data_IF_749266661412
#
_entry.id   IF_749266661412
#
_cell.length_a   1.000
_cell.length_b   1.000
_cell.length_c   1.000
_cell.angle_alpha   90.00
_cell.angle_beta   90.00
_cell.angle_gamma   90.00
#
_symmetry.space_group_name_H-M   'P 1'
#
loop_
_entity.id
_entity.type
_entity.pdbx_description
1 polymer ?
#
# COMPACT_ATOMS: atom_id res chain seq x y z
N UNK A 1 -11.63 -1.82 -9.99
CA UNK A 1 -13.21 -2.65 -10.07
C UNK A 1 -13.60 -2.58 -8.83
N UNK A 2 -14.39 -2.64 -8.14
CA UNK A 2 -15.00 -2.82 -6.89
C UNK A 2 -16.31 -3.75 -6.69
N UNK A 3 -15.78 -5.25 -6.35
CA UNK A 3 -16.84 -5.97 -5.97
C UNK A 3 -17.65 -5.73 -4.96
N UNK A 4 -18.96 -5.58 -4.91
CA UNK A 4 -19.75 -5.22 -3.73
C UNK A 4 -20.32 -6.84 -3.25
N UNK A 5 -20.14 -7.35 -1.85
CA UNK A 5 -21.37 -8.47 -1.38
C UNK A 5 -22.09 -7.52 -0.23
N UNK A 6 -23.14 -7.67 -0.99
CA UNK A 6 -24.31 -6.81 0.07
C UNK A 6 -24.57 -8.46 1.08
N UNK A 7 -23.76 -8.20 2.30
CA UNK A 7 -24.44 -9.47 3.24
C UNK A 7 -25.66 -8.91 3.71
N UNK A 8 -27.11 -9.88 3.31
CA UNK A 8 -28.01 -10.30 3.91
C UNK A 8 -28.07 -10.68 5.60
N UNK A 9 -28.68 -10.00 6.18
CA UNK A 9 -28.48 -10.24 7.97
C UNK A 9 -29.29 -10.76 8.23
N UNK A 10 -28.33 -12.43 8.79
CA UNK A 10 -28.46 -13.45 9.07
C UNK A 10 -28.58 -13.34 10.75
N UNK A 11 -29.77 -13.07 11.59
CA UNK A 11 -29.61 -12.72 13.06
C UNK A 11 -28.50 -13.75 13.58
N UNK A 12 -27.63 -13.19 14.38
CA UNK A 12 -26.50 -13.78 15.00
C UNK A 12 -27.57 -14.47 16.21
N UNK A 13 -27.34 -16.21 16.40
CA UNK A 13 -27.48 -16.63 18.09
C UNK A 13 -26.49 -15.64 18.83
N UNK A 14 -26.69 -15.94 20.14
CA UNK A 14 -25.57 -14.93 20.75
C UNK A 14 -24.45 -15.43 21.84
N UNK A 15 -23.71 -15.94 20.54
CA UNK A 15 -22.35 -16.21 20.68
C UNK A 15 -21.62 -16.55 19.55
N UNK A 16 -21.89 -16.20 18.32
CA UNK A 16 -21.01 -16.72 17.13
C UNK A 16 -19.54 -15.46 16.35
N UNK A 17 -18.62 -16.32 16.43
CA UNK A 17 -17.66 -15.31 15.87
C UNK A 17 -17.87 -15.86 14.07
N UNK A 18 -17.56 -14.78 13.49
CA UNK A 18 -17.69 -14.91 12.04
C UNK A 18 -15.79 -14.43 10.87
N UNK A 19 -15.71 -15.31 10.28
CA UNK A 19 -14.48 -15.29 9.64
C UNK A 19 -14.96 -15.06 7.99
N UNK A 20 -14.49 -13.64 7.57
CA UNK A 20 -14.70 -13.30 5.81
C UNK A 20 -12.86 -13.39 5.52
N UNK A 21 -12.92 -13.86 4.42
CA UNK A 21 -11.39 -14.05 3.25
C UNK A 21 -11.92 -13.34 2.38
N UNK A 22 -11.40 -12.15 1.70
CA UNK A 22 -11.30 -11.32 0.92
C UNK A 22 -10.38 -11.15 0.03
N UNK A 23 -10.38 -11.53 -1.15
CA UNK A 23 -9.37 -11.54 -2.15
C UNK A 23 -10.47 -11.14 -3.94
N UNK A 24 -10.16 -10.52 -4.18
CA UNK A 24 -10.63 -9.97 -5.73
C UNK A 24 -12.18 -9.96 -5.70
N UNK A 25 -12.77 -9.70 -4.53
CA UNK A 25 -14.25 -9.55 -4.80
C UNK A 25 -15.32 -11.11 -4.26
N UNK A 26 -14.34 -12.03 -4.26
CA UNK A 26 -14.35 -13.36 -3.57
C UNK A 26 -14.41 -12.99 -2.13
N UNK A 27 -15.52 -13.64 -1.35
CA UNK A 27 -16.01 -13.45 0.00
C UNK A 27 -16.35 -14.78 0.30
N UNK A 28 -15.20 -15.20 0.93
CA UNK A 28 -15.45 -16.78 1.47
C UNK A 28 -15.78 -16.70 2.95
N UNK A 29 -16.47 -17.32 4.00
CA UNK A 29 -17.05 -17.28 5.23
C UNK A 29 -16.59 -18.61 5.74
N UNK A 30 -16.33 -18.19 6.92
CA UNK A 30 -15.90 -19.45 7.97
C UNK A 30 -16.56 -19.57 9.22
N UNK A 31 -17.60 -20.46 9.53
CA UNK A 31 -17.83 -20.10 11.33
C UNK A 31 -17.46 -21.39 11.81
N UNK A 32 -16.76 -20.37 13.26
CA UNK A 32 -16.12 -21.60 14.46
C UNK A 32 -17.32 -22.61 14.97
N UNK A 33 -16.78 -24.06 14.42
CA UNK A 33 -17.45 -24.73 15.87
C UNK A 33 -16.38 -25.25 17.09
N UNK A 34 -17.08 -24.85 18.14
CA UNK A 34 -16.45 -24.03 19.12
C UNK A 34 -15.40 -25.42 19.80
N UNK A 35 -14.50 -24.46 20.16
CA UNK A 35 -12.85 -25.28 20.79
C UNK A 35 -12.79 -24.57 22.48
N UNK A 36 -12.46 -25.33 23.17
CA UNK A 36 -12.06 -24.59 24.58
C UNK A 36 -11.17 -24.48 25.01
N UNK A 37 -10.86 -23.08 25.15
CA UNK A 37 -9.58 -21.79 25.77
C UNK A 37 -8.78 -23.05 26.60
N UNK A 38 -7.91 -22.73 26.53
CA UNK A 38 -6.57 -23.58 28.01
C UNK A 38 -6.14 -21.79 28.15
N UNK A 39 -5.93 -21.81 29.50
CA UNK A 39 -5.35 -20.74 30.03
C UNK A 39 -3.87 -20.30 29.92
N UNK A 40 -3.33 -18.75 29.85
CA UNK A 40 -2.06 -18.35 29.74
C UNK A 40 -0.88 -19.01 30.73
N UNK A 41 0.36 -19.29 30.46
CA UNK A 41 1.42 -19.61 31.15
C UNK A 41 2.15 -18.18 30.98
N UNK A 42 2.66 -17.70 31.73
CA UNK A 42 3.83 -16.63 32.07
C UNK A 42 5.01 -16.96 31.36
N UNK A 43 5.60 -15.24 31.14
CA UNK A 43 7.39 -15.56 31.15
C UNK A 43 7.93 -15.35 29.71
N UNK A 44 8.50 -13.86 29.48
CA UNK A 44 9.82 -13.09 30.28
C UNK A 44 9.77 -12.21 29.82
N UNK A 45 10.11 -11.49 30.32
CA UNK A 45 10.61 -9.70 30.27
C UNK A 45 11.80 -9.48 29.58
N UNK A 46 12.05 -8.87 28.09
CA UNK A 46 13.83 -8.82 27.63
C UNK A 46 14.17 -7.44 27.93
N UNK A 47 15.65 -7.49 28.92
CA UNK A 47 15.86 -5.27 29.05
C UNK A 47 16.35 -4.62 27.89
N UNK A 48 15.91 -3.25 28.68
CA UNK A 48 16.29 -2.10 27.46
C UNK A 48 17.63 -2.13 27.77
N UNK A 49 18.55 -1.92 27.28
CA UNK A 49 19.78 -1.25 27.06
C UNK A 49 20.08 0.44 26.14
N UNK A 50 20.01 0.86 27.14
CA UNK A 50 20.33 2.74 27.54
C UNK A 50 21.72 2.68 26.80
N UNK A 51 22.06 3.57 25.38
CA UNK A 51 23.19 4.03 25.37
C UNK A 51 23.35 5.37 25.78
N UNK A 52 24.84 6.05 26.32
CA UNK A 52 25.11 6.90 27.45
C UNK A 52 25.42 8.23 26.17
N UNK A 53 25.07 9.70 26.59
CA UNK A 53 24.68 10.94 25.86
C UNK A 53 25.94 11.28 26.63
N UNK A 54 27.04 11.78 25.66
CA UNK A 54 28.00 12.71 26.17
C UNK A 54 27.59 14.42 26.06
N UNK A 55 27.21 14.75 27.07
CA UNK A 55 26.97 16.56 27.23
C UNK A 55 28.14 17.17 27.10
N UNK A 56 28.24 18.67 26.26
CA UNK A 56 29.62 19.55 25.89
C UNK A 56 30.26 19.31 25.08
N UNK A 57 30.59 20.58 24.12
CA UNK A 57 31.14 21.50 23.93
C UNK A 57 30.60 22.33 23.30
N UNK A 58 29.97 24.06 23.94
CA UNK A 58 29.31 24.87 23.22
C UNK A 58 30.99 25.35 22.86
N UNK A 59 30.92 26.01 21.40
CA UNK A 59 31.24 26.68 21.28
C UNK A 59 31.00 27.12 19.65
N UNK A 60 30.73 28.11 19.31
CA UNK A 60 30.25 28.62 17.55
C UNK A 60 31.31 28.88 16.89
N UNK A 61 31.74 28.81 15.80
CA UNK A 61 32.35 29.26 14.31
C UNK A 61 31.72 30.03 13.41
N UNK A 62 31.28 30.99 13.62
CA UNK A 62 30.52 31.65 12.19
C UNK A 62 31.77 32.43 11.62
N UNK A 63 32.59 31.41 10.46
CA UNK A 63 33.42 31.79 9.55
C UNK A 63 32.65 31.49 8.30
N UNK A 64 32.65 32.77 7.60
CA UNK A 64 32.59 33.27 6.76
C UNK A 64 33.75 32.91 5.24
N UNK A 65 33.56 32.41 4.38
CA UNK A 65 34.39 32.05 3.05
C UNK A 65 34.34 33.16 2.68
N UNK A 66 35.53 34.11 3.00
CA UNK A 66 36.19 35.42 2.13
C UNK A 66 37.68 34.84 2.27
N UNK A 67 38.50 35.07 1.28
CA UNK A 67 39.95 35.19 1.07
C UNK A 67 40.36 33.88 0.52
N UNK A 68 40.62 33.28 -0.32
CA UNK A 68 42.42 33.16 -0.56
C UNK A 68 42.10 32.68 -2.05
N UNK A 69 42.35 33.76 -3.19
CA UNK A 69 42.93 33.52 -4.38
C UNK A 69 43.11 34.63 -4.75
N UNK A 70 44.38 34.61 -4.95
CA UNK A 70 45.02 36.15 -5.38
C UNK A 70 45.12 35.53 -6.47
N UNK A 71 44.32 35.99 -7.93
CA UNK A 71 44.57 35.43 -9.23
C UNK A 71 43.58 36.44 -10.89
N UNK A 72 44.32 36.78 -11.51
CA UNK A 72 44.03 37.74 -12.19
C UNK A 72 42.42 37.75 -12.98
N UNK A 73 41.45 38.92 -12.80
CA UNK A 73 40.03 38.97 -12.78
C UNK A 73 39.69 39.71 -14.29
N UNK A 74 39.91 39.32 -15.50
CA UNK A 74 39.01 40.17 -16.34
C UNK A 74 38.29 39.13 -17.28
N UNK A 75 37.86 37.47 -17.38
CA UNK A 75 37.04 36.95 -17.82
C UNK A 75 36.43 36.28 -16.93
N UNK A 76 35.73 36.42 -15.66
CA UNK A 76 34.78 35.46 -14.99
C UNK A 76 33.64 36.29 -14.47
N UNK A 77 33.11 37.13 -15.21
CA UNK A 77 32.20 38.20 -14.57
C UNK A 77 31.13 37.85 -15.29
N UNK A 78 30.83 36.67 -16.13
CA UNK A 78 29.45 36.48 -16.75
C UNK A 78 28.87 34.73 -16.41
N UNK A 79 29.19 34.57 -14.97
CA UNK A 79 28.53 33.29 -14.61
C UNK A 79 28.12 33.09 -12.70
N UNK A 80 28.30 34.48 -12.16
CA UNK A 80 27.81 34.48 -11.34
C UNK A 80 26.50 35.57 -11.08
N UNK A 81 25.16 34.56 -11.22
CA UNK A 81 24.08 34.64 -11.27
C UNK A 81 23.82 35.35 -9.97
N UNK A 82 22.95 36.12 -9.34
CA UNK A 82 22.17 36.74 -8.45
C UNK A 82 22.64 36.01 -7.47
N UNK A 83 23.12 35.69 -6.03
CA UNK A 83 22.14 35.27 -4.84
C UNK A 83 21.10 35.85 -4.68
N UNK A 84 20.21 35.29 -5.69
CA UNK A 84 18.95 35.45 -4.77
C UNK A 84 18.85 33.98 -4.07
N UNK A 85 18.31 34.73 -2.52
CA UNK A 85 17.97 33.84 -1.36
C UNK A 85 16.79 33.04 -1.89
N UNK A 86 16.38 31.87 -1.89
CA UNK A 86 15.35 30.88 -1.89
C UNK A 86 14.65 31.88 -1.55
N UNK A 87 13.00 32.24 -2.39
CA UNK A 87 11.82 32.86 -1.76
C UNK A 87 11.03 32.62 -0.99
N UNK A 88 11.45 33.51 0.60
CA UNK A 88 11.30 32.86 1.90
C UNK A 88 9.61 32.07 2.17
N UNK A 89 8.90 31.46 1.38
CA UNK A 89 7.90 31.29 1.33
C UNK A 89 8.06 29.31 0.70
N UNK A 90 9.38 29.02 0.36
CA UNK A 90 9.18 27.76 -0.38
C UNK A 90 9.87 26.92 0.70
N UNK A 91 8.88 25.95 0.99
CA UNK A 91 8.99 24.53 2.49
C UNK A 91 10.16 23.68 1.37
N UNK A 92 11.33 23.35 1.85
CA UNK A 92 12.64 22.52 0.58
C UNK A 92 12.27 21.31 1.94
N UNK A 93 11.56 20.99 2.88
CA UNK A 93 11.30 19.96 3.97
C UNK A 93 12.60 20.34 4.96
N UNK A 94 12.88 19.25 5.94
CA UNK A 94 13.58 19.30 6.89
C UNK A 94 14.96 19.94 6.48
N UNK A 95 15.48 20.72 7.76
CA UNK A 95 17.01 21.04 7.76
C UNK A 95 17.63 19.19 7.66
N UNK A 96 19.03 19.29 6.90
CA UNK A 96 19.51 18.37 6.36
C UNK A 96 20.93 18.53 7.41
N UNK A 97 21.43 16.99 7.85
CA UNK A 97 22.22 16.94 8.92
C UNK A 97 23.36 16.60 8.23
N UNK A 98 24.63 16.86 8.46
CA UNK A 98 26.04 16.41 7.91
C UNK A 98 26.93 16.09 8.90
N UNK A 99 27.16 14.98 9.33
CA UNK A 99 28.04 14.29 10.31
C UNK A 99 29.08 13.21 10.14
N UNK A 100 30.27 12.91 10.78
CA UNK A 100 31.29 11.92 10.80
C UNK A 100 31.80 12.50 9.46
N UNK A 101 32.30 11.10 9.43
CA UNK A 101 33.51 10.66 8.24
C UNK A 101 33.37 11.08 6.73
N UNK A 102 31.99 11.64 6.45
CA UNK A 102 31.31 12.16 4.92
C UNK A 102 30.76 13.37 5.32
N UNK A 103 31.01 14.18 6.25
CA UNK A 103 30.22 15.17 5.84
C UNK A 103 30.35 16.76 5.28
N UNK A 104 31.61 16.78 4.77
CA UNK A 104 31.95 17.42 3.54
C UNK A 104 31.78 16.34 2.30
N UNK A 105 31.23 16.08 1.97
CA UNK A 105 30.29 14.71 0.83
C UNK A 105 28.61 15.70 0.88
N UNK A 106 28.62 15.29 1.86
CA UNK A 106 27.09 15.33 2.50
C UNK A 106 26.86 16.80 2.39
N UNK A 107 27.53 17.46 2.97
CA UNK A 107 27.96 19.31 2.52
C UNK A 107 27.52 20.07 1.11
N UNK A 108 28.04 18.94 0.50
CA UNK A 108 28.51 19.57 -1.03
C UNK A 108 26.86 18.82 -1.80
N UNK A 109 26.54 17.47 -1.58
CA UNK A 109 25.28 17.00 -2.08
C UNK A 109 23.77 17.97 -1.47
N UNK A 110 24.26 18.95 0.05
CA UNK A 110 23.13 19.67 0.39
C UNK A 110 23.27 20.90 -0.48
N UNK A 111 24.19 21.43 -0.96
CA UNK A 111 24.19 22.69 -2.16
C UNK A 111 23.70 22.34 -3.27
N UNK A 112 24.33 21.37 -4.29
CA UNK A 112 23.71 20.74 -5.12
C UNK A 112 22.92 20.39 -5.14
N UNK A 113 21.86 20.02 -4.18
CA UNK A 113 20.67 19.52 -3.70
C UNK A 113 19.26 21.20 -3.82
N UNK A 114 20.45 22.03 -3.34
CA UNK A 114 19.63 23.67 -2.99
C UNK A 114 19.52 24.12 -4.58
N UNK A 115 20.93 24.24 -5.16
CA UNK A 115 21.08 24.81 -6.61
C UNK A 115 20.18 23.82 -7.60
N UNK A 116 19.93 22.66 -7.94
CA UNK A 116 19.25 22.03 -8.32
C UNK A 116 17.36 22.18 -8.15
N UNK A 117 16.58 22.61 -7.00
CA UNK A 117 15.53 23.00 -6.87
C UNK A 117 15.61 24.21 -7.24
N UNK A 118 16.38 25.46 -6.86
CA UNK A 118 16.72 27.09 -7.64
C UNK A 118 16.10 27.18 -9.21
N UNK A 119 17.16 26.19 -9.59
CA UNK A 119 17.29 26.29 -10.79
C UNK A 119 16.56 25.87 -12.02
N UNK A 120 15.85 24.16 -11.26
CA UNK A 120 15.09 23.58 -12.52
C UNK A 120 13.83 23.49 -11.37
N UNK A 121 13.79 23.25 -10.19
CA UNK A 121 12.34 22.85 -9.94
C UNK A 121 11.40 24.31 -9.65
N UNK A 122 12.04 24.59 -9.12
CA UNK A 122 11.21 26.86 -8.91
C UNK A 122 10.55 27.27 -10.52
N UNK A 123 11.75 27.05 -11.56
CA UNK A 123 11.47 27.81 -12.81
C UNK A 123 10.99 26.95 -13.82
N UNK A 124 11.29 25.81 -13.80
CA UNK A 124 10.63 24.89 -15.14
C UNK A 124 9.36 25.10 -15.26
N UNK A 125 7.97 25.07 -16.07
CA UNK A 125 6.98 24.66 -15.85
C UNK A 125 6.51 23.23 -15.82
N UNK A 126 7.46 21.88 -16.26
CA UNK A 126 7.17 20.57 -16.08
C UNK A 126 7.48 20.32 -14.27
N UNK A 127 7.21 21.54 -13.08
CA UNK A 127 7.66 20.84 -12.33
C UNK A 127 6.18 21.73 -11.12
N UNK A 128 5.70 22.73 -11.55
CA UNK A 128 4.56 23.20 -11.19
C UNK A 128 3.74 22.77 -10.74
N UNK A 129 3.37 21.55 -11.15
CA UNK A 129 2.22 20.61 -10.33
C UNK A 129 3.19 19.57 -8.74
N UNK A 130 4.34 19.82 -8.73
CA UNK A 130 5.03 18.89 -7.86
C UNK A 130 5.70 19.72 -6.95
N UNK A 131 5.63 21.10 -7.33
CA UNK A 131 6.75 22.20 -6.34
C UNK A 131 6.73 22.11 -4.85
N UNK A 132 5.14 22.21 -4.51
CA UNK A 132 4.76 22.35 -3.01
C UNK A 132 5.26 21.60 -2.35
N UNK A 133 5.52 20.13 -3.15
CA UNK A 133 5.59 19.04 -2.23
C UNK A 133 6.73 18.32 -2.32
N UNK A 134 7.95 18.70 -3.09
CA UNK A 134 9.34 18.03 -3.34
C UNK A 134 9.88 18.64 -2.28
N UNK A 135 9.60 18.14 -1.21
CA UNK A 135 10.21 17.93 -0.02
C UNK A 135 11.67 17.10 0.33
N UNK A 136 12.50 17.55 1.14
CA UNK A 136 12.69 16.40 1.90
C UNK A 136 12.71 16.42 3.46
N UNK A 137 11.87 14.87 3.52
CA UNK A 137 10.73 14.51 4.72
C UNK A 137 11.80 13.98 5.47
N UNK A 138 12.97 14.03 5.59
CA UNK A 138 13.61 13.55 7.11
C UNK A 138 15.31 13.59 6.97
N UNK A 139 15.78 14.13 8.08
CA UNK A 139 16.91 15.08 7.89
C UNK A 139 18.36 14.41 7.71
N UNK A 140 18.35 13.15 7.55
CA UNK A 140 19.61 12.11 6.57
C UNK A 140 18.93 11.93 4.82
N UNK A 141 18.28 12.40 4.39
CA UNK A 141 18.18 12.32 3.16
C UNK A 141 19.10 12.37 1.94
N UNK A 142 20.10 13.78 2.82
CA UNK A 142 21.31 13.81 1.77
C UNK A 142 22.52 12.90 2.18
N UNK A 143 22.22 12.52 3.34
CA UNK A 143 23.35 11.46 4.00
C UNK A 143 22.85 10.19 3.15
N UNK A 144 21.76 9.54 2.90
CA UNK A 144 21.30 8.58 2.27
C UNK A 144 21.34 8.55 0.75
N UNK A 145 21.10 9.46 0.29
CA UNK A 145 21.46 10.29 -1.19
C UNK A 145 22.87 10.12 -1.66
N UNK A 146 23.74 10.47 -0.67
CA UNK A 146 25.08 10.38 -1.06
C UNK A 146 25.42 9.06 -0.91
N UNK A 147 25.02 7.98 0.30
CA UNK A 147 25.36 6.19 0.15
C UNK A 147 24.72 5.32 -0.93
N UNK A 148 23.61 5.98 -1.78
CA UNK A 148 23.56 5.55 -2.73
C UNK A 148 21.67 4.92 -2.88
N UNK A 149 21.43 5.54 -1.65
CA UNK A 149 19.73 4.59 -1.04
C UNK A 149 18.87 5.34 -2.15
N UNK A 150 19.08 6.38 -3.46
CA UNK A 150 18.44 6.75 -4.72
C UNK A 150 18.04 5.14 -5.73
N UNK A 151 19.24 5.15 -5.38
CA UNK A 151 19.00 3.98 -6.54
C UNK A 151 18.58 2.66 -5.72
N UNK A 152 19.34 1.98 -4.32
CA UNK A 152 19.21 1.05 -3.50
C UNK A 152 17.28 0.63 -3.06
N UNK A 153 17.12 2.05 -2.81
CA UNK A 153 15.35 1.92 -2.43
C UNK A 153 14.91 3.54 -3.18
N UNK A 154 14.33 3.45 -4.21
CA UNK A 154 14.03 4.41 -5.32
C UNK A 154 12.33 4.74 -4.38
N UNK A 155 11.91 3.48 -4.00
CA UNK A 155 10.49 4.20 -3.61
C UNK A 155 10.51 4.80 -3.04
N UNK A 156 11.55 4.31 -1.24
CA UNK A 156 11.40 5.48 -0.59
C UNK A 156 11.85 6.83 -0.56
N UNK A 157 12.60 6.28 -1.29
CA UNK A 157 13.58 8.32 -1.64
C UNK A 157 13.06 9.08 -2.74
N UNK A 158 12.41 8.54 -3.64
CA UNK A 158 11.39 8.87 -4.85
C UNK A 158 10.13 10.02 -3.51
N UNK A 159 10.01 9.87 -2.87
CA UNK A 159 8.81 10.20 -1.75
C UNK A 159 9.47 11.29 -0.81
N UNK A 160 9.96 10.66 -0.09
CA UNK A 160 10.14 10.89 0.92
C UNK A 160 11.77 11.96 0.87
N UNK A 161 12.50 11.96 -0.35
CA UNK A 161 13.69 12.41 -0.13
C UNK A 161 14.12 13.09 -1.31
N UNK A 162 13.14 13.58 -2.56
CA UNK A 162 12.80 13.97 -3.41
C UNK A 162 13.86 15.01 -4.02
N UNK A 163 14.25 16.20 -3.15
CA UNK A 163 15.02 16.73 -3.62
C UNK A 163 16.32 16.25 -3.48
N UNK A 164 16.69 15.60 -2.56
CA UNK A 164 18.00 14.98 -2.01
C UNK A 164 18.51 14.05 -3.44
N UNK A 165 17.60 13.63 -3.86
CA UNK A 165 17.64 12.46 -5.59
C UNK A 165 17.31 12.86 -6.62
N UNK A 166 16.79 14.45 -6.40
CA UNK A 166 16.85 15.16 -7.70
C UNK A 166 15.88 14.35 -8.83
N UNK A 167 14.59 13.84 -7.71
CA UNK A 167 13.39 13.22 -8.73
C UNK A 167 12.22 13.45 -8.39
N UNK A 168 12.04 14.94 -8.01
CA UNK A 168 10.93 16.26 -7.81
C UNK A 168 9.59 15.72 -8.83
N UNK A 169 10.26 15.73 -9.93
CA UNK A 169 9.73 15.32 -11.13
C UNK A 169 8.46 14.09 -10.87
N UNK A 170 9.08 13.01 -10.56
CA UNK A 170 8.32 11.76 -10.44
C UNK A 170 7.75 11.50 -8.69
N UNK A 171 7.44 12.62 -8.31
CA UNK A 171 6.45 12.65 -6.99
C UNK A 171 5.27 12.30 -7.24
N UNK A 172 4.45 13.21 -8.80
CA UNK A 172 3.68 12.97 -9.71
C UNK A 172 3.62 11.49 -10.19
N UNK A 173 2.40 10.85 -10.02
CA UNK A 173 2.18 9.35 -10.37
C UNK A 173 2.31 9.22 -11.67
N UNK A 174 1.72 9.91 -11.98
CA UNK A 174 1.57 10.06 -14.13
C UNK A 174 3.05 10.19 -14.59
N UNK A 175 4.08 10.72 -14.02
CA UNK A 175 5.68 10.42 -14.64
C UNK A 175 6.07 9.48 -13.57
N UNK A 176 5.77 9.14 -12.60
CA UNK A 176 6.59 7.71 -11.52
C UNK A 176 5.89 6.75 -13.00
N UNK A 177 4.77 6.48 -12.86
CA UNK A 177 4.18 5.04 -13.51
C UNK A 177 3.29 5.39 -14.92
N UNK A 178 3.78 6.50 -15.74
CA UNK A 178 2.99 6.30 -17.45
C UNK A 178 2.22 5.25 -17.61
N UNK A 179 0.82 5.07 -17.87
CA UNK A 179 -0.01 4.76 -18.13
C UNK A 179 0.59 4.35 -19.68
N UNK A 180 1.13 3.54 -20.08
CA UNK A 180 1.26 2.80 -21.68
C UNK A 180 -0.17 3.46 -22.91
N UNK A 181 0.08 4.29 -23.40
CA UNK A 181 -1.24 4.96 -24.28
C UNK A 181 -1.41 3.40 -25.21
N UNK A 182 -0.63 2.63 -25.17
CA UNK A 182 -0.78 1.56 -26.31
C UNK A 182 -1.56 0.05 -25.64
N UNK A 183 -1.47 0.25 -24.02
CA UNK A 183 -1.93 -0.66 -23.35
C UNK A 183 -3.52 -1.45 -23.82
N UNK A 184 -3.31 -2.69 -23.66
CA UNK A 184 -5.12 -3.22 -24.19
C UNK A 184 -5.48 -3.12 -23.05
N UNK A 185 -6.52 -2.98 -22.86
CA UNK A 185 -7.57 -3.79 -21.61
C UNK A 185 -7.48 -4.88 -21.05
N UNK A 186 -7.58 -5.47 -20.22
CA UNK A 186 -6.88 -6.72 -20.26
C UNK A 186 -8.11 -7.62 -20.34
N UNK A 187 -9.42 -7.19 -20.24
CA UNK A 187 -10.78 -7.46 -20.36
C UNK A 187 -11.50 -6.70 -21.29
N UNK A 188 -12.24 -7.24 -22.48
CA UNK A 188 -13.19 -6.67 -23.80
C UNK A 188 -14.81 -6.77 -23.14
N UNK A 189 -15.40 -6.03 -23.75
CA UNK A 189 -16.74 -6.34 -23.63
C UNK A 189 -17.13 -7.54 -23.48
N UNK A 190 -17.60 -8.23 -22.75
CA UNK A 190 -18.15 -9.95 -22.75
C UNK A 190 -16.97 -10.69 -22.27
N UNK A 191 -16.19 -10.15 -22.21
CA UNK A 191 -15.23 -10.96 -21.11
C UNK A 191 -15.32 -11.54 -19.86
N UNK A 192 -15.65 -10.56 -19.20
CA UNK A 192 -16.39 -11.11 -17.56
C UNK A 192 -17.63 -12.35 -18.12
N UNK A 193 -19.15 -12.01 -18.70
CA UNK A 193 -19.49 -13.51 -18.86
C UNK A 193 -18.67 -14.40 -19.06
N UNK A 194 -17.92 -14.15 -20.50
CA UNK A 194 -17.25 -15.41 -20.61
C UNK A 194 -16.39 -15.93 -19.71
N UNK A 195 -16.20 -15.29 -18.37
CA UNK A 195 -15.09 -15.85 -17.63
C UNK A 195 -16.23 -16.84 -16.48
N UNK A 196 -17.16 -15.94 -16.36
CA UNK A 196 -18.57 -16.29 -14.98
C UNK A 196 -19.30 -18.10 -15.86
N UNK A 197 -19.51 -17.71 -16.85
CA UNK A 197 -20.03 -18.89 -17.77
C UNK A 197 -19.40 -20.04 -17.92
N UNK A 198 -18.09 -19.68 -18.04
CA UNK A 198 -17.14 -21.30 -17.80
C UNK A 198 -16.58 -21.79 -16.75
N UNK A 199 -16.37 -20.63 -15.86
CA UNK A 199 -17.15 -21.58 -14.11
C UNK A 199 -17.66 -22.46 -14.28
N UNK A 200 -19.04 -21.88 -14.63
CA UNK A 200 -20.23 -22.66 -14.49
C UNK A 200 -20.45 -23.97 -15.45
N UNK A 201 -19.57 -23.82 -16.33
CA UNK A 201 -19.42 -24.77 -17.81
C UNK A 201 -18.61 -26.06 -17.48
N UNK A 202 -17.36 -25.85 -16.64
CA UNK A 202 -15.96 -26.39 -16.33
C UNK A 202 -16.77 -27.35 -15.19
N UNK A 203 -16.26 -28.97 -15.53
CA UNK A 203 -16.78 -30.16 -14.95
C UNK A 203 -15.61 -29.46 -13.60
N UNK A 204 -14.57 -29.16 -13.59
CA UNK A 204 -13.49 -29.30 -13.02
C UNK A 204 -13.05 -28.62 -11.49
N UNK A 205 -14.42 -27.69 -11.38
CA UNK A 205 -15.18 -26.96 -10.49
C UNK A 205 -16.31 -27.25 -9.59
N UNK A 206 -16.64 -28.65 -10.39
CA UNK A 206 -18.28 -29.26 -9.40
C UNK A 206 -17.68 -29.62 -8.26
N UNK A 207 -16.61 -29.88 -7.76
CA UNK A 207 -16.23 -30.05 -6.35
C UNK A 207 -16.87 -29.22 -5.33
N UNK A 208 -16.82 -27.90 -5.82
CA UNK A 208 -16.99 -26.89 -5.18
C UNK A 208 -18.59 -26.72 -5.32
N UNK A 209 -19.19 -27.12 -6.09
CA UNK A 209 -20.73 -27.22 -6.11
C UNK A 209 -20.98 -25.40 -6.66
N UNK A 210 -20.73 -24.80 -7.88
CA UNK A 210 -21.40 -23.75 -7.65
C UNK A 210 -21.94 -23.52 -8.24
N UNK A 211 -22.89 -22.37 -7.70
CA UNK A 211 -24.61 -21.95 -7.46
C UNK A 211 -24.56 -20.55 -7.98
N UNK A 212 -25.39 -20.01 -8.88
CA UNK A 212 -25.63 -18.74 -9.48
C UNK A 212 -26.71 -17.75 -8.74
N UNK A 213 -26.21 -17.02 -7.96
CA UNK A 213 -27.20 -15.99 -7.16
C UNK A 213 -27.09 -15.16 -7.87
N UNK A 214 -26.85 -14.50 -8.69
CA UNK A 214 -26.86 -13.61 -9.71
C UNK A 214 -26.48 -13.22 -11.01
N UNK A 215 -26.74 -12.79 -12.00
CA UNK A 215 -26.15 -12.46 -13.28
C UNK A 215 -26.79 -11.60 -14.27
N UNK A 216 -26.17 -10.77 -15.05
CA UNK A 216 -26.51 -9.09 -16.02
C UNK A 216 -27.90 -9.74 -16.69
N UNK A 217 -27.94 -10.90 -17.28
CA UNK A 217 -29.21 -11.57 -18.37
C UNK A 217 -28.76 -12.41 -18.53
N UNK A 218 -30.02 -13.24 -19.05
CA UNK A 218 -30.49 -14.47 -19.26
C UNK A 218 -29.82 -14.94 -19.74
N UNK A 219 -29.52 -16.78 -20.05
CA UNK A 219 -28.89 -16.94 -21.33
C UNK A 219 -30.08 -17.09 -22.59
N UNK A 220 -29.40 -16.99 -23.43
CA UNK A 220 -30.63 -16.85 -24.88
C UNK A 220 -31.40 -18.39 -24.82
N UNK A 221 -32.50 -18.07 -24.99
CA UNK A 221 -33.29 -19.22 -24.79
C UNK A 221 -33.96 -19.84 -23.62
N UNK A 222 -33.38 -19.28 -22.05
CA UNK A 222 -33.88 -19.36 -21.33
C UNK A 222 -35.21 -18.65 -20.79
N UNK A 223 -35.78 -19.60 -19.74
CA UNK A 223 -37.20 -19.30 -19.07
C UNK A 223 -37.01 -17.94 -18.31
N UNK A 224 -37.97 -16.93 -18.49
CA UNK A 224 -37.73 -16.04 -16.90
C UNK A 224 -37.81 -16.05 -15.70
N UNK A 225 -38.08 -17.81 -15.33
CA UNK A 225 -38.63 -18.24 -14.27
C UNK A 225 -37.50 -19.37 -13.60
N UNK A 226 -36.04 -18.27 -13.56
CA UNK A 226 -35.07 -18.80 -12.80
C UNK A 226 -34.58 -18.52 -11.88
N UNK A 227 -33.94 -19.24 -11.07
CA UNK A 227 -33.52 -19.47 -9.30
C UNK A 227 -32.64 -18.26 -8.83
N UNK A 228 -31.89 -17.26 -10.00
CA UNK A 228 -31.11 -16.41 -9.58
C UNK A 228 -31.79 -15.15 -10.20
N UNK A 229 -31.44 -14.25 -9.36
CA UNK A 229 -31.66 -12.66 -9.35
C UNK A 229 -30.97 -11.98 -10.88
N UNK A 230 -31.48 -10.85 -11.58
CA UNK A 230 -31.25 -10.34 -12.80
C UNK A 230 -29.91 -9.43 -11.95
N UNK A 231 -29.01 -9.05 -11.83
CA UNK A 231 -27.89 -8.25 -11.33
C UNK A 231 -26.34 -8.18 -11.97
N UNK A 232 -25.44 -7.88 -10.76
CA UNK A 232 -24.27 -8.72 -11.79
C UNK A 232 -23.90 -10.02 -11.23
N UNK A 233 -22.59 -10.36 -11.73
CA UNK A 233 -22.60 -11.86 -11.24
C UNK A 233 -21.98 -11.76 -10.08
N UNK A 234 -22.72 -13.00 -9.67
CA UNK A 234 -22.38 -13.35 -8.33
C UNK A 234 -22.69 -14.95 -8.32
N UNK A 235 -21.72 -15.45 -8.22
CA UNK A 235 -21.74 -17.11 -7.84
C UNK A 235 -21.09 -17.29 -6.36
N UNK A 236 -21.87 -18.45 -6.14
CA UNK A 236 -21.74 -18.95 -4.82
C UNK A 236 -21.11 -20.66 -4.80
N UNK A 237 -19.52 -20.55 -4.02
CA UNK A 237 -19.12 -21.94 -3.90
C UNK A 237 -19.47 -21.98 -2.69
N UNK A 238 -20.38 -23.59 -2.36
CA UNK A 238 -20.48 -23.76 -0.70
C UNK A 238 -19.25 -24.58 -0.32
N UNK A 239 -18.74 -25.32 -1.05
CA UNK A 239 -17.41 -26.16 -0.91
C UNK A 239 -16.35 -25.79 -1.19
N UNK A 240 -16.38 -25.04 -1.34
CA UNK A 240 -14.80 -23.82 -1.65
C UNK A 240 -13.43 -24.03 -0.47
N UNK A 241 -13.61 -24.02 0.36
CA UNK A 241 -12.65 -24.13 1.46
C UNK A 241 -13.48 -25.04 2.37
N UNK A 242 -12.61 -26.13 3.21
CA UNK A 242 -12.85 -26.88 4.14
C UNK A 242 -12.89 -26.76 5.13
N UNK A 243 -13.56 -27.01 6.55
CA UNK A 243 -13.67 -26.40 8.15
C UNK A 243 -12.10 -26.87 8.46
N UNK A 244 -10.93 -27.80 7.57
CA UNK A 244 -9.90 -27.83 8.32
C UNK A 244 -8.95 -26.90 7.49
N UNK A 245 -9.30 -26.20 6.44
CA UNK A 245 -8.34 -25.22 5.85
C UNK A 245 -8.92 -23.40 6.24
N UNK A 246 -10.06 -23.38 6.51
CA UNK A 246 -10.62 -22.62 7.61
C UNK A 246 -10.29 -22.52 8.65
N UNK A 247 -10.12 -23.59 9.62
CA UNK A 247 -9.15 -23.11 10.59
C UNK A 247 -7.90 -22.51 10.56
N UNK A 248 -6.82 -23.80 9.93
CA UNK A 248 -5.75 -22.85 9.58
C UNK A 248 -5.58 -21.66 9.12
N UNK A 249 -6.47 -20.85 8.40
CA UNK A 249 -6.19 -19.79 8.01
C UNK A 249 -6.67 -18.60 9.13
N UNK A 250 -7.63 -19.05 10.12
CA UNK A 250 -7.83 -18.33 11.41
C UNK A 250 -6.72 -18.00 11.95
N UNK A 251 -5.76 -19.56 11.92
CA UNK A 251 -5.02 -19.34 13.26
C UNK A 251 -3.51 -18.87 12.63
N UNK A 252 -3.90 -18.73 11.40
CA UNK A 252 -2.38 -17.61 10.57
C UNK A 252 -2.72 -16.55 10.89
N UNK A 253 -4.14 -16.18 10.66
CA UNK A 253 -4.45 -14.18 11.10
C UNK A 253 -4.16 -14.28 12.44
N UNK A 254 -4.24 -15.22 13.33
CA UNK A 254 -3.97 -14.98 15.02
C UNK A 254 -2.39 -14.54 14.93
N UNK A 255 -1.48 -15.46 14.16
CA UNK A 255 0.10 -15.37 14.24
C UNK A 255 0.33 -14.23 13.78
N UNK A 256 0.24 -13.66 12.26
CA UNK A 256 0.35 -12.52 11.93
C UNK A 256 -0.43 -11.17 12.57
N UNK A 257 -1.32 -11.59 13.46
CA UNK A 257 -1.85 -10.31 14.19
C UNK A 257 -3.37 -9.71 13.49
N UNK A 258 -4.29 -9.09 14.28
CA UNK A 258 -5.26 -8.52 14.11
C UNK A 258 -5.19 -7.34 14.58
N UNK A 259 -5.82 -6.49 13.28
CA UNK A 259 -5.31 -4.67 13.85
C UNK A 259 -7.35 -4.38 13.05
N UNK A 260 -7.11 -3.12 14.16
CA UNK A 260 -8.32 -2.18 13.69
C UNK A 260 -8.40 -2.57 12.13
N UNK A 261 -9.84 -2.38 11.65
CA UNK A 261 -9.87 -2.29 9.95
C UNK A 261 -10.08 -0.45 10.01
N UNK A 262 -9.07 0.22 8.67
CA UNK A 262 -9.14 0.95 8.52
C UNK A 262 -10.14 1.27 7.15
N UNK A 263 -10.78 2.31 7.18
CA UNK A 263 -11.03 2.43 5.59
C UNK A 263 -10.06 3.57 5.07
N UNK A 264 -10.03 3.42 3.35
CA UNK A 264 -8.97 3.82 2.76
C UNK A 264 -9.14 5.28 2.69
N UNK A 265 -8.43 6.36 3.20
CA UNK A 265 -8.87 7.74 3.50
C UNK A 265 -8.36 8.31 1.90
N UNK A 266 -7.78 9.88 2.54
CA UNK A 266 -7.56 10.30 1.34
C UNK A 266 -6.14 9.93 0.42
N UNK A 267 -6.38 10.45 -0.34
CA UNK A 267 -5.23 9.93 -1.37
C UNK A 267 -3.44 10.89 -0.78
N UNK A 268 -3.01 10.57 -0.23
CA UNK A 268 -1.70 11.48 0.30
C UNK A 268 -0.76 11.84 -1.15
N UNK A 269 -0.03 12.87 -1.08
CA UNK A 269 0.79 13.36 -1.85
C UNK A 269 1.31 12.16 -2.63
N UNK A 270 2.12 11.14 -2.38
CA UNK A 270 3.14 10.21 -2.45
C UNK A 270 2.15 8.99 -3.04
N UNK A 271 0.65 9.00 -3.19
CA UNK A 271 0.33 7.90 -4.18
C UNK A 271 -0.27 6.65 -2.54
N UNK A 272 -0.03 7.10 -1.63
CA UNK A 272 -0.44 6.42 -0.80
C UNK A 272 -2.41 7.01 -0.43
N UNK A 273 -2.44 6.01 0.73
CA UNK A 273 -3.66 6.40 1.47
C UNK A 273 -3.59 6.63 2.62
N UNK A 274 -4.27 7.53 3.86
CA UNK A 274 -4.32 8.05 4.78
C UNK A 274 -5.24 6.94 5.31
N UNK A 275 -5.16 6.09 6.89
CA UNK A 275 -6.18 5.19 7.22
C UNK A 275 -7.05 5.98 8.07
N UNK A 276 -8.24 5.91 7.61
CA UNK A 276 -9.57 6.64 7.93
C UNK A 276 -10.13 5.56 8.89
N UNK A 277 -10.43 5.93 10.17
CA UNK A 277 -10.92 4.99 11.36
C UNK A 277 -12.59 4.99 11.10
N UNK A 278 -13.47 4.49 10.40
CA UNK A 278 -14.63 4.42 9.70
C UNK A 278 -15.61 4.04 11.34
N UNK A 279 -16.71 4.24 11.10
CA UNK A 279 -17.39 3.83 12.44
C UNK A 279 -18.49 3.01 11.62
N UNK A 280 -18.19 2.93 10.01
CA UNK A 280 -19.17 2.27 8.96
C UNK A 280 -18.45 0.72 8.61
N UNK A 281 -17.12 0.51 8.77
CA UNK A 281 -16.19 -0.83 9.06
C UNK A 281 -15.78 -0.71 10.26
N UNK A 282 -16.54 -1.89 11.27
CA UNK A 282 -16.26 -1.77 12.79
C UNK A 282 -15.23 -3.18 12.80
N UNK A 283 -14.73 -4.12 11.87
CA UNK A 283 -14.01 -5.39 12.04
C UNK A 283 -12.69 -5.11 12.45
N UNK A 284 -12.15 -6.03 12.78
CA UNK A 284 -10.72 -6.33 12.89
C UNK A 284 -10.33 -6.78 11.61
N UNK A 285 -9.48 -6.44 11.13
CA UNK A 285 -8.36 -7.64 9.95
C UNK A 285 -7.32 -7.99 10.64
N UNK A 286 -6.48 -8.82 9.58
CA UNK A 286 -5.33 -9.59 9.19
C UNK A 286 -5.18 -9.70 7.61
N UNK A 287 -3.84 -9.23 7.42
CA UNK A 287 -3.41 -9.65 6.15
C UNK A 287 -2.26 -10.80 6.08
N UNK A 288 -2.43 -11.72 4.86
CA UNK A 288 -2.00 -12.83 4.65
C UNK A 288 -0.38 -12.61 4.13
N UNK A 289 0.62 -12.21 4.98
CA UNK A 289 1.84 -11.95 4.51
C UNK A 289 3.26 -12.51 4.52
N UNK A 290 3.18 -12.59 6.10
CA UNK A 290 4.65 -13.10 6.12
C UNK A 290 5.01 -15.36 6.46
N UNK A 291 3.95 -15.31 7.37
CA UNK A 291 4.19 -16.96 8.25
C UNK A 291 3.04 -17.26 6.69
N UNK A 292 1.49 -16.84 6.78
CA UNK A 292 0.64 -16.83 6.20
C UNK A 292 0.53 -17.22 4.59
N UNK A 293 1.43 -16.16 4.06
CA UNK A 293 1.96 -16.80 2.51
C UNK A 293 2.79 -17.65 1.95
N UNK A 294 3.62 -18.85 2.91
CA UNK A 294 4.41 -19.42 3.09
C UNK A 294 3.45 -20.58 3.31
N UNK A 295 2.47 -20.87 4.06
CA UNK A 295 1.66 -22.17 4.39
C UNK A 295 1.09 -22.69 3.34
N UNK A 296 1.41 -23.98 3.29
CA UNK A 296 1.25 -24.13 2.00
C UNK A 296 -0.56 -24.19 2.01
N UNK A 297 -1.46 -24.45 2.88
CA UNK A 297 -2.54 -24.36 2.90
C UNK A 297 -3.29 -22.91 2.59
N UNK A 298 -2.86 -22.13 2.77
CA UNK A 298 -2.75 -20.64 2.25
C UNK A 298 -2.57 -20.55 0.75
N UNK A 299 -1.66 -21.02 0.33
CA UNK A 299 -0.98 -21.16 -0.86
C UNK A 299 -2.14 -22.41 -1.80
N UNK A 300 -2.40 -23.37 -1.39
CA UNK A 300 -2.95 -24.34 -1.86
C UNK A 300 -4.86 -23.02 -2.07
N UNK A 301 -5.00 -22.04 -1.45
CA UNK A 301 -5.99 -21.53 -1.52
C UNK A 301 -5.94 -20.23 -1.91
N UNK A 302 -4.84 -19.90 -2.22
CA UNK A 302 -4.73 -19.03 -3.33
C UNK A 302 -4.68 -19.21 -4.81
N UNK A 303 -3.67 -20.61 -5.12
CA UNK A 303 -4.16 -21.25 -6.30
C UNK A 303 -5.42 -21.45 -6.54
N UNK A 304 -6.45 -22.33 -5.79
CA UNK A 304 -7.51 -22.53 -6.30
C UNK A 304 -8.50 -21.05 -6.37
N UNK A 305 -8.46 -20.17 -5.91
CA UNK A 305 -8.78 -18.68 -6.76
C UNK A 305 -8.27 -18.49 -7.76
N UNK A 306 -6.88 -18.25 -8.07
CA UNK A 306 -6.06 -18.19 -9.24
C UNK A 306 -6.90 -18.71 -10.50
N UNK A 307 -6.91 -20.16 -10.31
CA UNK A 307 -7.03 -21.35 -10.94
C UNK A 307 -9.07 -20.74 -11.38
N UNK A 308 -9.97 -20.75 -10.87
CA UNK A 308 -11.03 -20.40 -10.43
C UNK A 308 -11.83 -19.06 -11.74
N UNK A 309 -10.83 -18.25 -10.92
CA UNK A 309 -10.66 -17.11 -11.48
C UNK A 309 -10.08 -16.39 -13.10
N UNK A 310 -9.07 -17.40 -13.24
CA UNK A 310 -7.78 -17.28 -14.16
C UNK A 310 -6.80 -16.31 -14.41
N UNK A 311 -7.48 -15.62 -13.14
CA UNK A 311 -6.43 -14.27 -12.60
C UNK A 311 -5.15 -14.78 -12.18
N UNK A 312 -3.82 -15.02 -12.47
CA UNK A 312 -2.83 -15.29 -11.69
C UNK A 312 -2.63 -14.84 -10.24
N UNK A 313 -1.81 -14.81 -9.60
CA UNK A 313 -2.02 -14.84 -8.04
C UNK A 313 -1.04 -13.52 -7.87
N UNK A 314 -0.15 -12.94 -8.92
CA UNK A 314 0.60 -12.04 -9.38
C UNK A 314 -0.37 -10.15 -8.83
N UNK A 315 -1.50 -10.85 -9.49
CA UNK A 315 -2.37 -9.85 -10.03
C UNK A 315 -3.01 -9.76 -9.13
N UNK A 316 -3.07 -10.53 -7.57
CA UNK A 316 -3.88 -10.79 -6.64
C UNK A 316 -3.53 -9.77 -5.39
N UNK A 317 -3.74 -9.20 -4.61
CA UNK A 317 -3.26 -8.47 -3.44
C UNK A 317 -3.92 -9.80 -2.02
N UNK A 318 -3.25 -9.55 -1.23
CA UNK A 318 -2.62 -10.54 -0.23
C UNK A 318 -4.07 -10.63 0.37
N UNK A 319 -4.65 -12.16 0.66
CA UNK A 319 -5.58 -12.57 1.47
C UNK A 319 -5.93 -12.00 2.94
N UNK A 320 -7.08 -10.89 2.48
CA UNK A 320 -7.51 -10.17 4.16
C UNK A 320 -8.12 -11.29 4.64
N UNK A 321 -7.78 -11.33 5.61
CA UNK A 321 -9.33 -11.90 6.98
C UNK A 321 -9.81 -10.95 8.11
N UNK A 322 -10.73 -10.73 8.05
CA UNK A 322 -11.87 -10.12 8.53
C UNK A 322 -12.35 -10.80 9.91
N UNK A 323 -12.19 -10.36 11.27
CA UNK A 323 -13.02 -10.87 12.37
C UNK A 323 -14.29 -9.68 12.78
N UNK A 324 -15.46 -10.03 13.01
CA UNK A 324 -16.43 -9.28 13.60
C UNK A 324 -16.62 -10.26 15.09
N UNK A 325 -16.46 -9.01 16.10
CA UNK A 325 -17.60 -9.43 16.82
C UNK A 325 -19.16 -8.98 17.29
N UNK A 326 -19.52 -9.58 18.26
CA UNK A 326 -21.05 -9.29 18.25
C UNK A 326 -21.04 -7.20 18.03
N UNK A 327 -21.60 -6.98 18.21
CA UNK A 327 -22.19 -6.05 17.14
C UNK A 327 -22.06 -5.01 16.47
N UNK A 328 -20.15 -5.51 15.75
CA UNK A 328 -19.58 -5.25 14.88
C UNK A 328 -20.18 -5.71 13.37
N UNK A 329 -19.85 -4.53 12.68
CA UNK A 329 -20.92 -4.22 11.16
C UNK A 329 -19.73 -3.77 10.18
N UNK A 330 -19.85 -4.20 8.64
CA UNK A 330 -19.07 -3.65 7.90
C UNK A 330 -20.73 -2.97 6.93
N UNK A 331 -20.80 -1.62 6.62
CA UNK A 331 -22.45 -0.88 6.19
C UNK A 331 -21.09 -0.26 5.25
N UNK A 332 -21.51 -0.37 3.97
CA UNK A 332 -22.06 0.68 2.53
C UNK A 332 -22.71 1.91 2.51
N UNK A 333 -22.59 2.78 3.32
CA UNK A 333 -23.00 3.75 2.75
C UNK A 333 -23.54 4.03 1.55
N UNK A 334 -24.82 4.31 0.93
CA UNK A 334 -25.34 4.16 -0.68
C UNK A 334 -24.76 5.72 -1.27
#
# INVERSE_FOLDING_TARGET
MAFFIKAFGVKAAPSVLAYALVAFGVTVYAREAGLKVGSPGHGDVLPSVDYPIPSNFSQGVTQSCADDLEGDHSEMSQFCGAKEKLPADIDFGVEQNAEGDTADQVLKLIESTKRYFQNEVLVKPEYESVRDECKNRHELCSFWAHIGECEANPGYMILQCAPACRTCKKIDIRNRCPLDPEAKNALSPGDLDKMFENIMESEEFDEYNPTILSRPSHPQGSKKDSDYNIGPWMLLFPDFISHEEADRMIELSEIEGYERSMDVGAINFDGTHEDYKSSQRTSENSWCQDTCYKDPVAQSIMQRIADVTGIPEENSENLQLLRYEEGQVSQFTK
#
